data_IF_321525218226
#
_entry.id   IF_321525218226
#
_cell.length_a   1.000
_cell.length_b   1.000
_cell.length_c   1.000
_cell.angle_alpha   90.00
_cell.angle_beta   90.00
_cell.angle_gamma   90.00
#
_symmetry.space_group_name_H-M   'P 1'
#
loop_
_entity.id
_entity.type
_entity.pdbx_description
1 polymer ?
#
# COMPACT_ATOMS: atom_id res chain seq x y z
N UNK A 4 -1.82 25.96 4.88
CA UNK A 4 -2.11 24.70 5.62
C UNK A 4 -2.79 23.68 4.73
N UNK A 5 -2.38 22.41 4.86
CA UNK A 5 -2.96 21.34 4.06
C UNK A 5 -4.18 20.73 4.76
N UNK A 6 -5.25 20.46 4.00
CA UNK A 6 -6.48 19.87 4.55
C UNK A 6 -6.34 18.38 4.83
N UNK A 7 -5.74 17.66 3.89
CA UNK A 7 -5.53 16.22 4.03
C UNK A 7 -4.37 15.76 3.16
N UNK A 8 -3.69 14.71 3.57
CA UNK A 8 -2.56 14.18 2.82
C UNK A 8 -2.23 12.76 3.24
N UNK A 9 -3.09 11.81 2.85
CA UNK A 9 -2.87 10.41 3.19
C UNK A 9 -2.93 9.53 1.95
N UNK A 10 -2.28 8.37 2.02
CA UNK A 10 -2.25 7.44 0.89
C UNK A 10 -2.52 6.01 1.37
N UNK A 11 -3.28 5.26 0.56
CA UNK A 11 -3.60 3.88 0.89
C UNK A 11 -2.98 2.94 -0.14
N UNK A 12 -2.59 1.74 0.28
CA UNK A 12 -1.92 0.81 -0.62
C UNK A 12 -2.73 -0.45 -1.04
N UNK A 13 -2.11 -1.12 -2.02
CA UNK A 13 -2.67 -2.38 -2.55
C UNK A 13 -1.81 -3.26 -3.44
N UNK A 14 -2.18 -4.55 -3.38
CA UNK A 14 -1.58 -5.64 -4.14
C UNK A 14 -0.07 -5.74 -3.99
N UNK A 15 0.39 -5.79 -2.76
CA UNK A 15 1.81 -5.91 -2.50
C UNK A 15 2.20 -7.35 -2.19
N UNK A 16 1.27 -8.13 -1.62
CA UNK A 16 1.54 -9.51 -1.26
C UNK A 16 1.38 -10.49 -2.44
N UNK A 17 0.80 -10.02 -3.54
CA UNK A 17 0.59 -10.87 -4.70
C UNK A 17 1.85 -11.02 -5.54
N UNK A 18 2.98 -10.58 -5.04
CA UNK A 18 4.23 -10.68 -5.79
C UNK A 18 4.69 -12.14 -5.81
N UNK A 19 5.18 -12.63 -6.95
CA UNK A 19 5.63 -14.01 -7.09
C UNK A 19 6.65 -14.37 -6.01
N UNK A 20 7.32 -13.37 -5.48
CA UNK A 20 8.33 -13.59 -4.44
C UNK A 20 7.68 -13.85 -3.08
N UNK A 21 6.58 -13.15 -2.79
CA UNK A 21 5.92 -13.29 -1.50
C UNK A 21 4.94 -14.46 -1.44
N UNK A 22 4.05 -14.56 -2.42
CA UNK A 22 3.06 -15.63 -2.43
C UNK A 22 3.53 -16.87 -3.17
N UNK A 23 4.21 -16.69 -4.29
CA UNK A 23 4.68 -17.82 -5.09
C UNK A 23 5.92 -18.48 -4.45
N UNK A 24 6.83 -17.66 -3.95
CA UNK A 24 8.05 -18.17 -3.33
C UNK A 24 7.82 -18.51 -1.86
N UNK A 25 7.02 -17.70 -1.18
CA UNK A 25 6.72 -17.92 0.23
C UNK A 25 8.01 -17.99 1.05
N UNK A 26 8.34 -16.88 1.70
CA UNK A 26 9.55 -16.81 2.52
C UNK A 26 9.21 -16.70 4.00
N UNK A 27 9.26 -17.82 4.74
CA UNK A 27 8.95 -17.83 6.18
C UNK A 27 10.04 -17.17 7.01
N UNK A 28 9.68 -16.13 7.76
CA UNK A 28 10.63 -15.42 8.59
C UNK A 28 10.32 -15.63 10.07
N UNK A 29 11.36 -15.53 10.90
CA UNK A 29 11.20 -15.72 12.34
C UNK A 29 10.57 -14.49 12.98
N UNK A 30 10.78 -13.32 12.37
CA UNK A 30 10.24 -12.07 12.88
C UNK A 30 8.72 -12.03 12.70
N UNK A 31 8.28 -11.76 11.47
CA UNK A 31 6.86 -11.68 11.19
C UNK A 31 6.52 -12.14 9.79
N UNK A 32 5.41 -12.87 9.65
CA UNK A 32 4.95 -13.38 8.37
C UNK A 32 4.92 -12.29 7.29
N UNK A 33 4.06 -12.46 6.28
CA UNK A 33 3.94 -11.49 5.19
C UNK A 33 4.00 -10.05 5.70
N UNK A 34 3.57 -9.83 6.93
CA UNK A 34 3.57 -8.50 7.53
C UNK A 34 4.99 -7.93 7.63
N UNK A 35 5.95 -8.76 8.05
CA UNK A 35 7.32 -8.29 8.20
C UNK A 35 8.02 -8.16 6.85
N UNK A 36 7.86 -9.17 6.01
CA UNK A 36 8.47 -9.17 4.68
C UNK A 36 8.09 -7.94 3.88
N UNK A 37 6.80 -7.62 3.86
CA UNK A 37 6.32 -6.46 3.11
C UNK A 37 6.64 -5.15 3.81
N UNK A 38 6.43 -5.10 5.12
CA UNK A 38 6.71 -3.89 5.89
C UNK A 38 8.16 -3.44 5.77
N UNK A 39 9.08 -4.38 5.89
CA UNK A 39 10.51 -4.07 5.81
C UNK A 39 10.94 -3.68 4.40
N UNK A 40 10.64 -4.53 3.42
CA UNK A 40 11.01 -4.27 2.04
C UNK A 40 10.47 -2.92 1.55
N UNK A 41 9.29 -2.56 2.03
CA UNK A 41 8.66 -1.29 1.63
C UNK A 41 9.38 -0.10 2.25
N UNK A 42 9.96 -0.30 3.43
CA UNK A 42 10.66 0.77 4.14
C UNK A 42 11.71 1.44 3.24
N UNK A 43 12.64 0.64 2.72
CA UNK A 43 13.70 1.16 1.85
C UNK A 43 13.11 1.67 0.54
N UNK A 44 12.27 0.86 -0.09
CA UNK A 44 11.65 1.23 -1.36
C UNK A 44 10.85 2.53 -1.22
N UNK A 45 10.31 2.77 -0.02
CA UNK A 45 9.53 3.97 0.22
C UNK A 45 10.43 5.12 0.67
N UNK A 46 11.42 4.82 1.49
CA UNK A 46 12.33 5.84 1.97
C UNK A 46 13.11 6.50 0.86
N UNK A 47 13.35 5.74 -0.22
CA UNK A 47 14.10 6.26 -1.36
C UNK A 47 13.34 7.39 -2.05
N UNK A 48 12.05 7.19 -2.28
CA UNK A 48 11.24 8.21 -2.95
C UNK A 48 10.52 9.10 -1.94
N UNK A 49 10.42 8.64 -0.69
CA UNK A 49 9.75 9.42 0.33
C UNK A 49 9.55 8.63 1.61
N UNK A 50 10.27 9.01 2.66
CA UNK A 50 10.16 8.34 3.96
C UNK A 50 8.72 8.32 4.44
N UNK A 51 8.35 7.26 5.16
CA UNK A 51 7.00 7.14 5.67
C UNK A 51 6.95 7.50 7.15
N UNK A 52 5.94 8.27 7.52
CA UNK A 52 5.76 8.68 8.90
C UNK A 52 5.13 7.55 9.68
N UNK A 53 4.26 6.80 9.01
CA UNK A 53 3.61 5.67 9.64
C UNK A 53 2.93 4.81 8.58
N UNK A 54 2.95 3.51 8.79
CA UNK A 54 2.33 2.59 7.85
C UNK A 54 1.40 1.65 8.58
N UNK A 55 0.10 1.86 8.40
CA UNK A 55 -0.90 1.02 9.03
C UNK A 55 -1.53 0.10 7.99
N UNK A 56 -1.18 -1.17 8.05
CA UNK A 56 -1.70 -2.12 7.08
C UNK A 56 -2.80 -2.99 7.66
N UNK A 57 -3.89 -3.09 6.90
CA UNK A 57 -5.03 -3.91 7.29
C UNK A 57 -5.36 -4.88 6.17
N UNK A 58 -5.11 -6.15 6.42
CA UNK A 58 -5.39 -7.17 5.42
C UNK A 58 -6.87 -7.53 5.44
N UNK A 59 -7.36 -8.24 4.41
CA UNK A 59 -8.77 -8.61 4.32
C UNK A 59 -9.25 -9.49 5.47
N UNK A 60 -10.57 -9.58 5.60
CA UNK A 60 -11.16 -10.41 6.64
C UNK A 60 -10.68 -10.08 8.03
N UNK A 61 -10.28 -8.83 8.27
CA UNK A 61 -9.78 -8.43 9.58
C UNK A 61 -10.33 -7.07 10.02
N UNK A 62 -9.67 -6.00 9.59
CA UNK A 62 -10.09 -4.65 9.97
C UNK A 62 -10.11 -3.73 8.75
N UNK A 63 -11.31 -3.47 8.22
CA UNK A 63 -11.44 -2.61 7.05
C UNK A 63 -12.16 -1.30 7.40
N UNK A 64 -11.39 -0.24 7.70
CA UNK A 64 -11.95 1.08 8.05
C UNK A 64 -12.81 1.66 6.92
N UNK A 65 -13.78 2.53 7.27
CA UNK A 65 -14.68 3.17 6.30
C UNK A 65 -13.94 3.75 5.09
N UNK A 66 -12.71 4.18 5.30
CA UNK A 66 -11.92 4.78 4.23
C UNK A 66 -11.52 3.76 3.16
N UNK A 67 -11.22 2.53 3.60
CA UNK A 67 -10.82 1.48 2.65
C UNK A 67 -11.96 0.51 2.34
N UNK A 68 -12.75 0.15 3.35
CA UNK A 68 -13.86 -0.77 3.13
C UNK A 68 -14.75 -0.27 2.00
N UNK A 69 -14.91 1.04 1.91
CA UNK A 69 -15.75 1.65 0.90
C UNK A 69 -15.00 1.85 -0.41
N UNK A 70 -13.77 2.38 -0.33
CA UNK A 70 -12.96 2.64 -1.52
C UNK A 70 -12.20 1.39 -1.98
N UNK A 71 -11.59 0.69 -1.03
CA UNK A 71 -10.81 -0.50 -1.35
C UNK A 71 -11.68 -1.56 -2.05
N UNK A 72 -12.85 -1.82 -1.49
CA UNK A 72 -13.76 -2.81 -2.05
C UNK A 72 -14.47 -2.28 -3.30
N UNK A 73 -14.21 -1.03 -3.65
CA UNK A 73 -14.86 -0.42 -4.82
C UNK A 73 -14.04 -0.62 -6.10
N UNK A 74 -12.73 -0.49 -6.01
CA UNK A 74 -11.87 -0.64 -7.20
C UNK A 74 -11.37 -2.07 -7.37
N UNK A 75 -12.24 -3.04 -7.09
CA UNK A 75 -11.87 -4.46 -7.24
C UNK A 75 -11.26 -4.71 -8.62
N UNK A 76 -10.00 -5.13 -8.65
CA UNK A 76 -9.32 -5.40 -9.92
C UNK A 76 -7.93 -6.01 -9.71
N UNK A 77 -7.31 -5.74 -8.57
CA UNK A 77 -5.98 -6.26 -8.28
C UNK A 77 -5.99 -7.75 -7.90
N UNK A 78 -7.08 -8.45 -8.22
CA UNK A 78 -7.17 -9.87 -7.91
C UNK A 78 -6.95 -10.18 -6.44
N UNK A 79 -6.86 -9.15 -5.61
CA UNK A 79 -6.66 -9.31 -4.18
C UNK A 79 -6.91 -8.01 -3.46
N UNK A 80 -7.61 -8.06 -2.34
CA UNK A 80 -7.90 -6.84 -1.60
C UNK A 80 -7.02 -6.75 -0.36
N UNK A 81 -5.93 -6.00 -0.50
CA UNK A 81 -4.99 -5.78 0.60
C UNK A 81 -4.86 -4.28 0.79
N UNK A 82 -5.12 -3.79 1.99
CA UNK A 82 -5.04 -2.36 2.22
C UNK A 82 -3.92 -1.98 3.18
N UNK A 83 -3.33 -0.83 2.92
CA UNK A 83 -2.26 -0.30 3.74
C UNK A 83 -2.38 1.20 3.81
N UNK A 84 -2.11 1.78 4.98
CA UNK A 84 -2.22 3.22 5.15
C UNK A 84 -0.88 3.84 5.47
N UNK A 85 -0.38 4.65 4.53
CA UNK A 85 0.90 5.32 4.69
C UNK A 85 0.71 6.81 4.92
N UNK A 86 1.57 7.36 5.75
CA UNK A 86 1.54 8.78 6.08
C UNK A 86 2.92 9.39 5.86
N UNK A 87 3.11 10.07 4.74
CA UNK A 87 4.40 10.69 4.43
C UNK A 87 4.41 12.16 4.85
N UNK A 88 5.54 12.82 4.60
CA UNK A 88 5.68 14.22 4.93
C UNK A 88 4.73 15.08 4.12
N UNK A 89 4.52 14.70 2.86
CA UNK A 89 3.63 15.46 1.97
C UNK A 89 3.25 14.65 0.73
N UNK A 90 2.18 15.09 0.07
CA UNK A 90 1.69 14.43 -1.14
C UNK A 90 2.69 14.54 -2.28
N UNK A 91 3.56 15.55 -2.19
CA UNK A 91 4.59 15.77 -3.21
C UNK A 91 5.44 14.52 -3.30
N UNK A 92 5.90 14.07 -2.15
CA UNK A 92 6.68 12.86 -2.11
C UNK A 92 5.84 11.74 -2.71
N UNK A 93 4.69 11.49 -2.10
CA UNK A 93 3.80 10.41 -2.53
C UNK A 93 3.47 10.44 -4.02
N UNK A 94 3.14 11.60 -4.56
CA UNK A 94 2.79 11.69 -5.98
C UNK A 94 3.90 11.15 -6.86
N UNK A 95 5.14 11.28 -6.38
CA UNK A 95 6.29 10.79 -7.12
C UNK A 95 6.34 9.26 -7.08
N UNK A 96 5.91 8.70 -5.95
CA UNK A 96 5.91 7.26 -5.77
C UNK A 96 4.63 6.65 -6.31
N UNK A 97 3.53 7.40 -6.23
CA UNK A 97 2.25 6.92 -6.72
C UNK A 97 2.38 6.46 -8.16
N UNK A 98 2.86 7.36 -9.02
CA UNK A 98 3.06 7.05 -10.42
C UNK A 98 4.07 5.92 -10.58
N UNK A 99 5.21 6.03 -9.90
CA UNK A 99 6.23 4.99 -9.96
C UNK A 99 5.65 3.64 -9.54
N UNK A 100 4.70 3.69 -8.61
CA UNK A 100 4.06 2.48 -8.10
C UNK A 100 3.06 1.92 -9.11
N UNK A 101 2.12 2.76 -9.54
CA UNK A 101 1.09 2.34 -10.48
C UNK A 101 1.64 2.12 -11.89
N UNK A 102 2.65 2.89 -12.28
CA UNK A 102 3.25 2.75 -13.61
C UNK A 102 3.97 1.42 -13.75
N UNK A 103 4.76 1.07 -12.74
CA UNK A 103 5.50 -0.19 -12.76
C UNK A 103 4.56 -1.35 -12.50
N UNK A 104 3.53 -1.11 -11.69
CA UNK A 104 2.55 -2.12 -11.36
C UNK A 104 1.37 -2.07 -12.32
N UNK A 105 1.52 -1.32 -13.42
CA UNK A 105 0.47 -1.17 -14.41
C UNK A 105 0.19 -2.46 -15.16
N UNK A 106 -1.08 -2.68 -15.47
CA UNK A 106 -1.49 -3.86 -16.21
C UNK A 106 -1.48 -5.13 -15.37
N UNK A 107 -0.52 -5.26 -14.46
CA UNK A 107 -0.43 -6.44 -13.61
C UNK A 107 -0.93 -6.15 -12.20
N UNK A 108 -1.53 -7.15 -11.58
CA UNK A 108 -2.06 -7.00 -10.23
C UNK A 108 -0.93 -7.02 -9.20
N UNK A 109 -0.21 -5.89 -9.10
CA UNK A 109 0.90 -5.78 -8.16
C UNK A 109 0.83 -4.48 -7.36
N UNK A 110 1.82 -4.27 -6.49
CA UNK A 110 1.93 -3.08 -5.64
C UNK A 110 1.31 -1.83 -6.29
N UNK A 111 0.40 -1.18 -5.59
CA UNK A 111 -0.25 0.03 -6.09
C UNK A 111 -0.51 1.03 -4.97
N UNK A 112 -0.86 2.26 -5.34
CA UNK A 112 -1.12 3.30 -4.36
C UNK A 112 -2.10 4.34 -4.89
N UNK A 113 -2.93 4.88 -3.99
CA UNK A 113 -3.91 5.88 -4.38
C UNK A 113 -4.02 6.97 -3.31
N UNK A 114 -4.03 8.22 -3.75
CA UNK A 114 -4.13 9.35 -2.83
C UNK A 114 -5.48 9.36 -2.12
N UNK A 115 -5.44 9.25 -0.80
CA UNK A 115 -6.65 9.26 0.01
C UNK A 115 -6.65 10.44 0.96
N UNK A 116 -7.65 11.31 0.84
CA UNK A 116 -7.73 12.48 1.70
C UNK A 116 -8.83 13.43 1.29
N UNK A 117 -10.07 13.11 1.67
CA UNK A 117 -11.22 13.94 1.34
C UNK A 117 -11.82 14.56 2.60
N UNK A 118 -12.81 15.43 2.41
CA UNK A 118 -13.46 16.09 3.53
C UNK A 118 -14.45 15.14 4.22
N UNK A 119 -14.41 15.05 5.56
CA UNK A 119 -15.30 14.18 6.32
C UNK A 119 -16.74 14.71 6.36
#
# INVERSE_FOLDING_TARGET
GNENLPSKMLLVYDLYLSPKLWALATPQKNGRVQEKVMEHLLKLFGTFGVISSVRILKPGRELPPDIRRISSRYSQVGTQECAIVEFEEVEAAIKAHEFMITESQGKENMKAVLIGMKP
#
